data_IF_432413031176
#
_entry.id   IF_432413031176
#
_cell.length_a   1.000
_cell.length_b   1.000
_cell.length_c   1.000
_cell.angle_alpha   90.00
_cell.angle_beta   90.00
_cell.angle_gamma   90.00
#
_symmetry.space_group_name_H-M   'P 1'
#
loop_
_entity.id
_entity.type
_entity.pdbx_description
1 polymer ?
#
# COMPACT_ATOMS: atom_id res chain seq x y z
N UNK A 1 8.35 50.43 -36.87
CA UNK A 1 8.91 50.14 -35.69
C UNK A 1 8.02 49.01 -35.35
N UNK A 2 8.17 47.86 -35.53
CA UNK A 2 7.04 47.12 -34.89
C UNK A 2 7.61 47.21 -33.32
N UNK A 3 6.72 47.09 -32.23
CA UNK A 3 6.59 46.65 -31.09
C UNK A 3 7.27 45.26 -30.72
N UNK A 4 8.41 44.98 -30.35
CA UNK A 4 8.43 43.63 -29.63
C UNK A 4 7.07 43.42 -28.55
N UNK A 5 6.16 42.50 -28.81
CA UNK A 5 6.14 41.79 -27.21
C UNK A 5 6.53 41.17 -26.79
N UNK A 6 7.08 41.99 -25.95
CA UNK A 6 7.98 41.09 -24.57
C UNK A 6 6.48 39.88 -24.18
N UNK A 7 6.92 38.75 -24.08
CA UNK A 7 6.10 37.70 -23.89
C UNK A 7 6.82 37.51 -22.86
N UNK A 8 5.78 38.13 -21.65
CA UNK A 8 5.66 38.28 -20.02
C UNK A 8 5.71 36.43 -20.01
N UNK A 9 6.27 35.78 -20.04
CA UNK A 9 6.52 34.29 -19.36
C UNK A 9 6.91 34.19 -18.12
N UNK A 10 6.02 35.06 -17.45
CA UNK A 10 6.31 34.84 -15.76
C UNK A 10 6.07 33.41 -15.64
N UNK A 11 6.73 32.87 -14.85
CA UNK A 11 7.35 31.89 -14.59
C UNK A 11 5.99 31.65 -13.61
N UNK A 12 5.31 30.92 -13.87
CA UNK A 12 3.73 30.83 -12.94
C UNK A 12 4.46 30.26 -11.93
N UNK A 13 4.45 31.03 -10.45
CA UNK A 13 5.18 30.44 -9.22
C UNK A 13 3.95 29.44 -8.49
N UNK A 14 4.42 27.99 -8.17
CA UNK A 14 3.70 27.35 -7.37
C UNK A 14 3.58 27.92 -5.95
N UNK A 15 2.21 27.29 -5.56
CA UNK A 15 2.00 28.11 -4.45
C UNK A 15 1.06 26.73 -3.55
N UNK A 16 1.16 25.69 -3.69
CA UNK A 16 0.30 25.17 -3.66
C UNK A 16 0.89 22.92 -3.40
N UNK A 17 0.73 22.83 -2.79
CA UNK A 17 1.26 21.19 -2.82
C UNK A 17 -0.17 20.27 -3.19
N UNK A 18 0.11 19.54 -3.83
CA UNK A 18 -1.19 18.39 -3.50
C UNK A 18 -0.10 16.97 -3.33
N UNK A 19 -0.22 16.39 -2.46
CA UNK A 19 0.09 14.75 -1.96
C UNK A 19 -0.77 13.93 -2.55
N UNK A 20 -0.27 12.82 -2.97
CA UNK A 20 -1.29 11.73 -3.51
C UNK A 20 -0.65 10.84 -2.89
N UNK A 21 -1.12 9.76 -1.81
CA UNK A 21 -0.66 8.22 -1.46
C UNK A 21 -1.39 7.28 -0.81
N UNK A 22 -0.38 6.13 -1.57
CA UNK A 22 -1.62 4.88 -0.78
C UNK A 22 -1.97 4.76 0.75
N UNK A 23 -3.43 4.43 0.59
CA UNK A 23 -4.56 4.91 1.88
C UNK A 23 -4.40 3.21 2.80
N UNK A 24 -3.59 2.50 1.85
CA UNK A 24 -4.02 1.04 2.90
C UNK A 24 -3.01 0.81 3.71
N UNK A 25 -1.42 1.38 3.65
CA UNK A 25 -0.12 0.85 4.97
C UNK A 25 0.34 2.06 5.13
N UNK A 26 1.44 2.11 6.25
CA UNK A 26 1.95 2.77 6.90
C UNK A 26 3.28 3.71 6.25
N UNK A 27 3.51 3.32 5.10
CA UNK A 27 4.38 3.91 4.11
C UNK A 27 3.44 4.54 3.19
N UNK A 28 2.38 4.69 2.68
CA UNK A 28 1.77 5.45 2.20
C UNK A 28 1.60 7.04 2.93
N UNK A 29 1.09 6.39 4.20
CA UNK A 29 0.62 7.36 5.34
C UNK A 29 1.78 7.83 5.37
N UNK A 30 3.31 7.86 5.96
CA UNK A 30 4.18 8.43 6.17
C UNK A 30 4.88 9.22 5.08
N UNK A 31 5.07 8.74 4.00
CA UNK A 31 4.99 9.48 2.51
C UNK A 31 4.21 10.44 2.34
N UNK A 32 3.23 10.77 3.08
CA UNK A 32 2.48 11.98 2.78
C UNK A 32 2.65 12.62 4.07
N UNK A 33 2.71 12.42 5.26
CA UNK A 33 3.35 13.53 5.93
C UNK A 33 4.71 13.95 6.04
N UNK A 34 5.58 13.04 5.63
CA UNK A 34 7.15 13.75 4.69
C UNK A 34 6.61 14.51 3.68
N UNK A 35 5.95 14.55 2.94
CA UNK A 35 5.36 15.47 2.10
C UNK A 35 4.50 17.18 2.51
N UNK A 36 3.91 16.72 3.30
CA UNK A 36 3.62 17.43 4.06
C UNK A 36 4.60 18.33 5.13
N UNK A 37 5.25 18.08 5.69
CA UNK A 37 6.48 18.52 6.28
C UNK A 37 7.21 19.48 4.98
N UNK A 38 7.73 18.74 3.87
CA UNK A 38 8.22 19.58 2.91
C UNK A 38 7.53 20.99 2.44
N UNK A 39 5.68 20.66 2.19
CA UNK A 39 5.43 21.84 1.88
C UNK A 39 5.39 22.98 2.84
N UNK A 40 5.15 22.85 4.49
CA UNK A 40 5.64 23.61 5.39
C UNK A 40 7.28 24.12 5.16
N UNK A 41 8.07 23.69 5.07
CA UNK A 41 9.45 23.70 4.83
C UNK A 41 9.66 24.86 3.65
N UNK A 42 8.56 24.94 3.03
CA UNK A 42 8.83 25.52 1.46
C UNK A 42 7.53 26.73 1.66
N UNK A 43 6.82 26.30 2.32
CA UNK A 43 5.54 27.69 2.51
C UNK A 43 4.43 27.30 1.53
N UNK A 44 4.13 26.14 1.38
CA UNK A 44 3.33 25.96 0.42
C UNK A 44 1.79 25.24 1.21
N UNK A 45 0.94 25.57 0.18
CA UNK A 45 -0.22 25.17 1.03
C UNK A 45 -0.76 23.74 0.39
N UNK A 46 -0.42 22.97 1.73
CA UNK A 46 -1.07 21.41 1.57
C UNK A 46 -2.65 20.85 1.07
N UNK A 47 -2.07 19.93 0.35
CA UNK A 47 -3.78 19.36 0.61
C UNK A 47 -2.68 17.63 0.31
N UNK A 48 -3.70 16.51 1.18
CA UNK A 48 -3.58 15.36 0.83
C UNK A 48 -4.92 14.67 -0.14
N UNK A 49 -4.74 13.56 -0.85
CA UNK A 49 -5.59 12.37 -0.92
C UNK A 49 -4.65 11.42 -0.90
N UNK A 50 -5.58 10.61 0.10
CA UNK A 50 -5.05 8.96 0.15
C UNK A 50 -5.85 8.48 -0.76
N UNK A 51 -5.71 7.63 -1.51
CA UNK A 51 -6.23 6.60 -2.12
C UNK A 51 -6.08 5.11 -2.68
N UNK A 52 -6.44 4.29 -3.07
CA UNK A 52 -5.90 2.98 -3.78
C UNK A 52 -6.36 2.88 -5.07
N UNK A 53 -6.07 1.89 -5.58
CA UNK A 53 -5.68 1.23 -7.05
C UNK A 53 -7.42 1.78 -7.20
N UNK A 54 -8.49 1.36 -6.88
CA UNK A 54 -9.69 1.67 -7.13
C UNK A 54 -10.14 2.64 -7.47
N UNK A 55 -9.78 3.59 -6.75
CA UNK A 55 -10.26 5.43 -7.42
C UNK A 55 -9.26 5.58 -8.05
N UNK A 56 -8.02 5.26 -8.34
CA UNK A 56 -6.74 5.95 -8.86
C UNK A 56 -6.86 6.64 -10.10
N UNK A 57 -8.32 6.26 -11.38
CA UNK A 57 -8.46 6.67 -11.94
C UNK A 57 -8.62 8.17 -11.67
N UNK A 58 -9.77 8.10 -10.63
CA UNK A 58 -10.98 9.36 -10.12
C UNK A 58 -9.51 10.28 -9.86
N UNK A 59 -8.39 10.16 -9.01
CA UNK A 59 -7.58 11.22 -8.78
C UNK A 59 -6.69 11.46 -9.97
N UNK A 60 -6.53 10.72 -10.96
CA UNK A 60 -5.84 11.69 -12.21
C UNK A 60 -6.53 12.13 -13.49
N UNK A 61 -8.09 12.45 -12.71
CA UNK A 61 -9.08 13.28 -13.41
C UNK A 61 -9.02 14.58 -12.60
N UNK A 62 -8.68 14.53 -11.28
CA UNK A 62 -8.65 15.35 -10.07
C UNK A 62 -7.18 16.30 -10.23
N UNK A 63 -6.28 15.40 -10.64
CA UNK A 63 -4.63 16.18 -10.82
C UNK A 63 -5.10 17.02 -11.97
N UNK A 64 -5.45 16.63 -13.29
CA UNK A 64 -6.08 17.32 -14.31
C UNK A 64 -6.44 18.59 -14.16
N UNK A 65 -7.28 18.40 -13.40
CA UNK A 65 -8.45 19.72 -12.51
C UNK A 65 -6.95 21.37 -12.16
N UNK A 66 -5.88 20.98 -11.26
CA UNK A 66 -4.70 21.57 -10.83
C UNK A 66 -4.14 22.86 -11.80
N UNK A 67 -3.87 23.73 -11.12
CA UNK A 67 -3.18 24.88 -11.61
C UNK A 67 -1.85 25.16 -10.77
N UNK A 68 -0.81 25.88 -11.05
CA UNK A 68 0.15 26.29 -10.50
C UNK A 68 0.19 25.10 -9.27
N UNK A 69 0.43 24.21 -9.62
CA UNK A 69 0.79 23.07 -8.00
C UNK A 69 1.77 22.00 -8.34
N UNK A 70 2.51 22.05 -7.42
CA UNK A 70 3.31 20.79 -7.03
C UNK A 70 2.76 19.65 -6.74
N UNK A 71 2.72 18.62 -7.54
CA UNK A 71 1.73 17.21 -7.50
C UNK A 71 2.90 16.33 -7.32
N UNK A 72 2.87 15.87 -5.76
CA UNK A 72 3.77 14.84 -5.59
C UNK A 72 3.18 13.49 -5.67
N UNK A 73 3.47 12.84 -5.73
CA UNK A 73 2.81 11.08 -5.78
C UNK A 73 3.61 10.06 -5.14
N UNK A 74 3.32 9.49 -4.22
CA UNK A 74 3.92 8.47 -3.25
C UNK A 74 3.28 7.22 -3.25
N UNK A 75 4.14 6.32 -3.10
CA UNK A 75 3.82 4.67 -2.58
C UNK A 75 2.49 4.10 -3.35
N UNK A 76 2.34 4.56 -4.78
CA UNK A 76 1.36 4.09 -6.15
C UNK A 76 2.39 3.65 -6.70
N UNK A 77 2.36 2.64 -7.25
CA UNK A 77 2.56 1.79 -8.84
C UNK A 77 2.07 2.27 -10.09
N UNK A 78 2.54 2.33 -11.12
CA UNK A 78 1.84 2.28 -11.98
C UNK A 78 0.59 1.34 -12.54
N UNK A 79 -0.38 1.61 -12.54
CA UNK A 79 -1.61 0.30 -13.37
C UNK A 79 -1.50 0.90 -14.60
N UNK A 80 -1.33 -0.37 -15.47
CA UNK A 80 -1.09 -0.10 -17.10
C UNK A 80 -2.70 -0.13 -17.91
N UNK A 81 -3.98 -0.60 -17.15
CA UNK A 81 -4.82 -0.41 -17.61
C UNK A 81 -5.20 0.52 -17.41
N UNK A 82 -5.09 1.42 -17.00
CA UNK A 82 -5.39 3.26 -17.01
C UNK A 82 -4.50 4.17 -17.60
N UNK A 83 -3.24 3.47 -17.82
CA UNK A 83 -2.22 4.39 -18.36
C UNK A 83 -2.47 5.45 -19.45
N UNK A 84 -3.75 5.73 -20.30
CA UNK A 84 -3.79 6.82 -21.26
C UNK A 84 -4.43 7.94 -19.66
N UNK A 85 -5.15 6.90 -18.62
CA UNK A 85 -6.29 8.25 -18.07
C UNK A 85 -4.89 9.19 -17.71
N UNK A 86 -4.14 8.40 -16.94
CA UNK A 86 -3.05 8.63 -16.03
C UNK A 86 -2.11 9.62 -17.00
N UNK A 87 -1.66 9.78 -17.90
CA UNK A 87 -1.44 10.89 -19.67
C UNK A 87 -1.95 11.62 -19.23
N UNK A 88 -3.12 11.39 -19.96
CA UNK A 88 -4.52 12.72 -19.90
C UNK A 88 -4.10 13.42 -19.03
N UNK A 89 -4.30 13.13 -17.53
CA UNK A 89 -4.53 14.06 -16.37
C UNK A 89 -2.77 15.01 -16.14
N UNK A 90 -2.27 14.14 -16.45
CA UNK A 90 -0.20 14.80 -16.44
C UNK A 90 -0.28 15.85 -17.21
N UNK A 91 -0.89 15.25 -18.15
CA UNK A 91 -0.60 16.30 -19.34
C UNK A 91 -1.39 17.74 -19.37
N UNK A 92 -2.81 17.70 -18.90
CA UNK A 92 -3.50 18.17 -18.45
C UNK A 92 -2.80 19.49 -17.00
N UNK A 93 -2.29 19.08 -16.03
CA UNK A 93 -1.63 19.39 -15.20
C UNK A 93 -0.50 20.35 -15.67
N UNK A 94 0.44 19.58 -16.17
CA UNK A 94 1.24 20.28 -16.43
C UNK A 94 1.26 21.49 -17.70
N UNK A 95 0.34 21.40 -18.68
CA UNK A 95 -0.21 22.78 -19.22
C UNK A 95 -0.85 23.69 -18.40
N UNK A 96 -1.06 23.28 -17.34
CA UNK A 96 -1.66 24.26 -16.36
C UNK A 96 -0.63 24.68 -15.40
N UNK A 97 0.72 24.54 -15.58
CA UNK A 97 1.51 25.02 -15.13
C UNK A 97 1.99 24.48 -13.71
N UNK A 98 1.56 23.28 -13.21
CA UNK A 98 1.68 22.02 -12.26
C UNK A 98 3.22 21.37 -12.89
N UNK A 99 3.98 21.34 -11.62
CA UNK A 99 5.24 20.62 -11.94
C UNK A 99 4.75 18.88 -10.94
N UNK A 100 4.78 18.25 -11.59
CA UNK A 100 4.66 16.52 -10.89
C UNK A 100 5.83 15.58 -10.50
N UNK A 101 5.79 15.26 -8.92
CA UNK A 101 6.79 14.30 -8.97
C UNK A 101 6.20 13.23 -8.23
N UNK A 102 7.18 12.21 -8.68
CA UNK A 102 6.16 10.72 -8.46
C UNK A 102 7.67 10.12 -8.09
N UNK A 103 7.50 9.42 -6.90
CA UNK A 103 8.51 8.82 -5.49
C UNK A 103 7.65 7.57 -4.98
N UNK A 104 8.33 5.99 -5.80
CA UNK A 104 7.50 4.73 -5.69
C UNK A 104 8.89 3.85 -5.62
N UNK A 105 8.09 2.78 -5.05
CA UNK A 105 9.43 1.47 -5.01
C UNK A 105 8.84 -0.01 -5.70
N UNK A 106 7.25 0.12 -6.22
CA UNK A 106 6.63 -0.46 -6.84
C UNK A 106 7.54 -1.32 -8.75
N UNK A 107 6.90 -2.16 -8.88
CA UNK A 107 7.69 -2.48 -10.32
C UNK A 107 6.78 -1.55 -11.19
N UNK A 108 7.42 -0.82 -12.31
CA UNK A 108 6.70 -0.38 -13.20
C UNK A 108 7.30 -0.77 -14.85
N UNK A 109 6.40 -1.16 -15.46
CA UNK A 109 6.70 -1.48 -16.94
C UNK A 109 8.00 -0.83 -17.65
N UNK A 110 8.18 -1.04 -18.70
CA UNK A 110 9.33 0.23 -19.38
C UNK A 110 8.38 1.04 -20.46
N UNK A 111 7.18 0.07 -20.45
CA UNK A 111 6.18 1.13 -21.21
C UNK A 111 5.35 2.07 -20.62
N UNK A 112 5.00 2.40 -19.12
CA UNK A 112 4.57 3.08 -18.49
C UNK A 112 5.67 4.37 -17.97
N UNK A 113 6.87 3.57 -17.72
CA UNK A 113 7.97 4.73 -17.08
C UNK A 113 8.80 5.42 -19.01
N UNK A 114 8.50 5.23 -19.75
CA UNK A 114 8.76 5.61 -21.06
C UNK A 114 7.61 6.86 -21.30
N UNK A 115 5.76 6.21 -20.88
CA UNK A 115 4.87 7.44 -21.42
C UNK A 115 5.03 8.01 -20.49
N UNK A 116 4.93 8.00 -19.01
CA UNK A 116 5.59 9.40 -18.09
C UNK A 116 6.20 10.44 -18.48
N UNK A 117 7.87 9.73 -18.48
CA UNK A 117 9.04 10.21 -19.00
C UNK A 117 9.09 11.03 -20.22
N UNK A 118 7.60 10.89 -21.58
CA UNK A 118 8.03 11.55 -22.68
C UNK A 118 7.10 13.11 -22.90
N UNK A 119 6.25 13.04 -21.21
CA UNK A 119 5.51 14.17 -20.89
C UNK A 119 6.55 15.56 -21.10
N UNK A 120 5.56 16.37 -21.76
CA UNK A 120 6.25 17.73 -21.84
C UNK A 120 6.44 18.09 -20.21
N UNK A 121 8.04 18.78 -19.81
CA UNK A 121 8.03 19.41 -18.94
C UNK A 121 8.02 18.14 -17.71
N UNK A 122 8.99 17.18 -18.32
CA UNK A 122 9.12 15.97 -17.76
C UNK A 122 8.70 16.10 -16.35
N UNK A 123 8.26 15.11 -15.78
CA UNK A 123 8.11 14.63 -14.17
C UNK A 123 9.34 14.06 -14.09
N UNK A 124 9.33 14.42 -12.68
CA UNK A 124 10.56 13.40 -11.73
C UNK A 124 9.96 11.94 -11.01
N UNK A 125 10.12 10.95 -12.26
CA UNK A 125 10.36 9.72 -11.70
C UNK A 125 11.77 9.38 -10.50
N UNK A 126 11.01 9.00 -9.55
CA UNK A 126 12.17 8.07 -8.89
C UNK A 126 11.57 6.74 -8.23
N UNK A 127 12.01 5.43 -8.75
CA UNK A 127 11.37 4.39 -8.72
C UNK A 127 12.45 3.96 -8.47
N UNK A 128 12.65 2.82 -6.99
CA UNK A 128 13.80 2.40 -6.77
C UNK A 128 13.51 1.18 -5.29
N UNK A 129 13.89 -0.53 -5.95
CA UNK A 129 13.06 -1.59 -5.08
C UNK A 129 13.77 -1.68 -3.50
N UNK A 130 14.62 -1.09 -3.63
CA UNK A 130 15.83 -1.41 -2.31
C UNK A 130 15.24 -0.41 -1.11
N UNK A 131 14.03 0.09 -1.56
CA UNK A 131 13.46 1.36 -0.48
C UNK A 131 12.04 1.25 -0.35
N UNK A 132 11.16 1.48 0.54
CA UNK A 132 9.87 2.24 0.26
C UNK A 132 9.92 3.03 0.65
N UNK A 133 8.60 3.82 -0.02
CA UNK A 133 8.00 4.93 -0.73
C UNK A 133 8.57 6.12 0.25
N UNK A 134 8.39 5.90 1.67
CA UNK A 134 8.75 7.19 2.47
C UNK A 134 9.87 7.24 2.84
N UNK A 135 11.12 6.16 2.36
CA UNK A 135 12.59 5.79 2.69
C UNK A 135 12.57 7.15 1.33
N UNK A 136 12.14 6.89 0.04
CA UNK A 136 12.60 7.42 -1.25
C UNK A 136 12.01 9.08 -0.84
N UNK A 137 11.08 9.46 -0.23
CA UNK A 137 10.41 10.40 -0.14
C UNK A 137 11.46 11.44 0.96
N UNK A 138 11.98 10.94 2.09
CA UNK A 138 13.06 11.28 2.79
C UNK A 138 13.85 12.24 2.27
N UNK A 139 14.74 10.87 1.42
CA UNK A 139 15.92 10.96 0.85
C UNK A 139 15.97 12.10 -0.39
N UNK A 140 14.94 12.32 -1.15
CA UNK A 140 14.38 13.46 -2.15
C UNK A 140 14.29 14.63 -1.22
N UNK A 141 12.78 14.68 -1.04
CA UNK A 141 12.42 16.05 -0.32
C UNK A 141 13.02 16.65 0.63
N UNK A 142 13.59 15.87 2.20
CA UNK A 142 13.68 16.37 3.37
C UNK A 142 15.30 15.53 4.09
N UNK A 143 16.02 15.39 3.13
CA UNK A 143 17.27 14.47 4.00
C UNK A 143 17.80 14.73 5.48
N UNK A 144 17.73 15.74 5.41
CA UNK A 144 18.44 16.24 7.52
C UNK A 144 17.43 16.69 7.71
N UNK A 145 15.86 15.76 7.47
CA UNK A 145 15.31 15.87 8.42
C UNK A 145 15.01 14.95 9.81
N UNK A 146 15.30 14.68 10.72
CA UNK A 146 15.08 13.62 11.68
C UNK A 146 13.78 13.03 11.97
N UNK A 147 12.87 13.64 11.88
CA UNK A 147 11.34 13.31 11.67
C UNK A 147 10.88 12.46 10.19
N UNK A 148 11.93 13.28 9.93
CA UNK A 148 11.33 12.11 8.33
C UNK A 148 12.25 10.87 8.32
N UNK A 149 13.21 11.26 9.20
CA UNK A 149 14.07 9.95 8.97
C UNK A 149 13.15 8.70 9.72
N UNK A 150 12.93 9.03 10.68
CA UNK A 150 11.88 8.29 11.61
C UNK A 150 10.95 7.41 11.22
N UNK A 151 10.22 8.88 10.44
CA UNK A 151 9.01 8.27 9.39
C UNK A 151 9.19 7.36 8.58
N UNK A 152 10.59 7.01 7.73
CA UNK A 152 10.79 6.20 7.29
C UNK A 152 11.50 5.04 7.50
N UNK A 153 11.98 5.14 8.80
CA UNK A 153 12.69 3.61 9.32
C UNK A 153 10.80 3.24 9.80
N UNK A 154 10.37 3.57 10.21
CA UNK A 154 8.87 3.21 10.49
C UNK A 154 8.20 2.69 9.54
N UNK A 155 8.25 3.42 8.26
CA UNK A 155 7.37 2.85 6.93
C UNK A 155 8.53 1.34 6.43
N UNK A 156 9.76 1.50 6.36
CA UNK A 156 10.69 0.61 5.91
C UNK A 156 10.41 -1.21 6.89
N UNK A 157 10.59 -0.64 8.38
CA UNK A 157 9.44 -1.80 9.29
C UNK A 157 8.06 -2.76 8.78
N UNK A 158 7.28 -1.86 8.46
CA UNK A 158 6.42 -2.46 8.37
C UNK A 158 6.26 -2.78 6.80
N UNK A 159 6.68 -2.32 5.77
CA UNK A 159 6.40 -2.63 4.05
C UNK A 159 7.93 -3.65 4.00
N UNK A 160 8.83 -3.76 4.62
CA UNK A 160 9.71 -5.27 4.48
C UNK A 160 8.97 -6.05 5.35
N UNK A 161 7.83 -6.10 6.43
CA UNK A 161 7.80 -6.99 7.52
C UNK A 161 8.37 -7.14 8.30
N UNK A 162 9.23 -6.74 8.76
CA UNK A 162 10.67 -7.04 9.58
C UNK A 162 9.75 -6.83 10.82
N UNK A 163 8.89 -6.09 11.75
CA UNK A 163 8.01 -6.12 12.94
C UNK A 163 8.94 -5.92 13.90
N UNK A 164 9.86 -5.21 13.85
CA UNK A 164 11.37 -4.80 14.72
C UNK A 164 10.92 -4.04 15.72
N UNK A 165 10.57 -2.96 15.38
CA UNK A 165 9.04 -1.42 15.78
C UNK A 165 7.85 -1.65 16.45
N UNK A 166 7.73 -1.66 17.28
CA UNK A 166 6.53 -1.62 18.12
C UNK A 166 5.41 -0.89 17.78
N UNK A 167 5.52 0.02 17.98
CA UNK A 167 4.80 1.35 16.97
C UNK A 167 4.66 1.41 16.06
N UNK A 168 5.39 0.92 14.81
CA UNK A 168 5.48 0.40 13.26
C UNK A 168 3.89 -0.34 13.24
N UNK A 169 4.20 -1.59 14.12
CA UNK A 169 3.15 -2.40 14.09
C UNK A 169 1.95 -2.24 14.73
N UNK A 170 1.63 -0.87 15.98
CA UNK A 170 0.88 -0.49 16.38
C UNK A 170 0.25 0.49 15.31
N UNK A 171 0.84 1.58 14.54
CA UNK A 171 0.39 2.20 13.47
C UNK A 171 -0.12 1.40 12.55
N UNK A 172 0.30 0.60 11.93
CA UNK A 172 -0.55 -0.27 10.82
C UNK A 172 -1.49 -0.75 11.06
N UNK A 173 -1.90 -1.34 12.53
CA UNK A 173 -3.43 -1.56 13.34
C UNK A 173 -4.58 -0.35 13.23
N UNK A 174 -3.79 0.63 13.56
CA UNK A 174 -4.58 2.28 13.18
C UNK A 174 -4.66 2.51 12.50
N UNK A 175 -4.10 2.24 11.34
CA UNK A 175 -4.08 2.67 9.98
C UNK A 175 -5.29 1.88 9.44
N UNK A 176 -5.33 0.44 9.80
CA UNK A 176 -6.29 -0.30 9.53
C UNK A 176 -7.88 -0.01 9.66
N UNK A 177 -7.53 -0.02 11.58
CA UNK A 177 -9.25 -0.01 11.84
C UNK A 177 -9.73 2.01 11.36
N UNK A 178 -9.16 2.28 11.29
CA UNK A 178 -9.90 4.11 10.67
C UNK A 178 -10.02 3.73 9.41
N UNK A 179 -9.48 3.35 8.49
CA UNK A 179 -9.86 2.39 6.88
C UNK A 179 -10.84 2.19 6.82
N UNK A 180 -10.74 0.99 7.64
CA UNK A 180 -11.95 -0.49 7.57
C UNK A 180 -13.16 0.70 8.36
N UNK A 181 -12.97 1.12 9.22
CA UNK A 181 -14.15 1.62 9.60
C UNK A 181 -14.83 3.26 8.96
N UNK A 182 -14.19 3.80 7.87
CA UNK A 182 -14.46 4.69 7.30
C UNK A 182 -15.17 4.15 6.19
N UNK A 183 -14.93 3.28 5.55
CA UNK A 183 -15.71 2.13 4.58
C UNK A 183 -16.57 1.64 5.09
N UNK A 184 -16.50 1.28 6.29
CA UNK A 184 -18.19 0.61 6.76
C UNK A 184 -19.43 1.99 6.54
N UNK A 185 -18.53 3.39 7.18
CA UNK A 185 -19.51 3.96 7.38
C UNK A 185 -19.93 4.61 6.13
N UNK A 186 -19.24 4.64 5.00
CA UNK A 186 -19.11 5.30 3.80
C UNK A 186 -18.25 6.74 3.96
N UNK A 187 -17.62 6.60 4.91
CA UNK A 187 -16.45 8.00 4.68
C UNK A 187 -15.70 8.39 4.09
N UNK A 188 -15.23 9.14 3.71
CA UNK A 188 -13.80 9.65 2.92
C UNK A 188 -12.59 9.26 3.73
N UNK A 189 -11.94 8.10 3.26
CA UNK A 189 -10.56 7.39 3.90
C UNK A 189 -9.95 8.51 4.11
N UNK A 190 -9.54 9.54 3.09
CA UNK A 190 -8.75 10.64 3.81
C UNK A 190 -8.82 11.34 4.83
N UNK A 191 -10.25 11.62 4.62
CA UNK A 191 -10.83 12.41 5.99
C UNK A 191 -10.36 11.76 7.35
N UNK A 192 -10.50 10.24 7.18
CA UNK A 192 -10.73 9.67 8.73
C UNK A 192 -9.37 10.00 9.26
N UNK A 193 -8.15 9.42 8.22
CA UNK A 193 -6.57 9.54 8.19
C UNK A 193 -6.04 10.90 8.50
N UNK A 194 -6.57 11.38 8.03
CA UNK A 194 -6.59 13.29 8.26
C UNK A 194 -5.39 13.26 9.58
N UNK A 195 -6.78 13.71 10.60
CA UNK A 195 -5.34 13.52 12.25
C UNK A 195 -4.89 12.98 12.25
N UNK A 196 -4.70 11.79 12.04
CA UNK A 196 -3.36 11.23 12.02
C UNK A 196 -1.93 11.20 11.49
N UNK A 197 -2.52 11.63 10.14
CA UNK A 197 -1.43 12.36 9.40
C UNK A 197 -0.90 13.59 9.70
N UNK A 198 -1.65 14.88 10.01
CA UNK A 198 -0.94 15.98 10.41
C UNK A 198 -0.14 15.55 12.00
N UNK A 199 -0.45 14.86 13.08
CA UNK A 199 0.37 14.60 14.00
C UNK A 199 1.59 13.79 13.70
N UNK A 200 1.44 13.07 12.74
CA UNK A 200 2.80 12.20 12.00
C UNK A 200 3.63 13.43 10.88
N UNK A 201 3.12 14.47 10.56
CA UNK A 201 3.74 15.81 10.35
C UNK A 201 4.33 16.29 10.74
N UNK A 202 3.57 16.85 11.83
CA UNK A 202 4.07 17.84 13.39
C UNK A 202 5.44 17.21 13.83
N UNK A 203 5.18 16.23 14.17
CA UNK A 203 5.57 15.69 15.51
C UNK A 203 6.25 14.22 15.40
N UNK A 204 6.35 13.83 14.11
CA UNK A 204 6.79 12.10 14.24
C UNK A 204 5.64 10.89 14.58
N UNK A 205 6.34 9.94 14.95
CA UNK A 205 5.48 9.18 15.87
C UNK A 205 5.64 9.23 17.17
N UNK A 206 6.20 10.39 17.67
CA UNK A 206 5.98 11.35 18.62
C UNK A 206 4.44 11.84 19.38
N UNK A 207 4.15 11.96 17.82
CA UNK A 207 3.08 13.02 17.40
C UNK A 207 2.01 11.59 18.45
N UNK A 208 1.52 11.06 17.81
CA UNK A 208 0.60 9.20 17.95
C UNK A 208 0.97 8.95 19.38
N UNK A 209 2.20 8.35 19.34
CA UNK A 209 2.34 7.39 20.24
C UNK A 209 3.27 7.66 21.28
N UNK A 210 3.03 7.26 22.64
CA UNK A 210 3.91 7.08 23.92
C UNK A 210 4.97 6.41 23.84
N UNK A 211 6.48 5.73 23.62
CA UNK A 211 6.85 4.90 23.98
C UNK A 211 6.85 4.69 25.72
N UNK A 212 6.83 5.37 26.50
CA UNK A 212 7.06 5.20 27.95
C UNK A 212 5.21 4.09 28.65
N UNK A 213 4.52 4.29 28.01
CA UNK A 213 3.24 3.86 27.86
C UNK A 213 3.04 2.64 26.74
N UNK A 214 3.33 2.40 25.87
CA UNK A 214 3.44 1.55 24.67
C UNK A 214 2.07 2.14 24.18
N UNK A 215 1.75 3.06 24.41
CA UNK A 215 0.29 3.27 23.92
C UNK A 215 0.73 4.63 22.99
N UNK A 216 -0.98 4.58 21.67
CA UNK A 216 -1.71 6.13 21.34
C UNK A 216 -1.61 6.82 22.20
N UNK A 217 -1.83 7.62 22.54
CA UNK A 217 -1.78 9.27 23.17
C UNK A 217 -3.32 9.47 22.76
N UNK A 218 -3.96 8.76 21.96
CA UNK A 218 -5.18 9.27 21.40
C UNK A 218 -5.74 8.01 22.53
N UNK A 219 -6.65 8.03 23.71
CA UNK A 219 -7.18 6.70 24.41
C UNK A 219 -8.39 6.03 23.73
N UNK A 220 -8.98 6.94 22.47
CA UNK A 220 -10.35 6.48 21.87
C UNK A 220 -9.50 5.14 21.08
N UNK A 221 -8.66 5.74 20.41
CA UNK A 221 -7.88 5.03 19.37
C UNK A 221 -7.15 3.86 19.98
N UNK A 222 -6.86 3.89 21.28
CA UNK A 222 -5.95 2.60 21.83
C UNK A 222 -6.95 1.66 22.31
N UNK A 223 -8.85 2.03 22.68
CA UNK A 223 -9.77 1.07 22.72
C UNK A 223 -10.09 0.85 21.28
N UNK A 224 -9.79 1.75 20.01
CA UNK A 224 -10.76 0.89 18.75
C UNK A 224 -9.61 -0.14 18.52
N UNK A 225 -8.11 0.18 18.45
CA UNK A 225 -7.46 -1.22 18.30
C UNK A 225 -7.09 -2.52 18.98
N UNK A 226 -7.14 -1.94 20.37
CA UNK A 226 -7.77 -3.04 20.90
C UNK A 226 -8.71 -4.07 20.58
N UNK A 227 -9.29 -3.46 20.30
CA UNK A 227 -10.88 -4.29 19.84
C UNK A 227 -10.56 -4.81 18.52
N UNK A 228 -10.15 -4.00 17.61
CA UNK A 228 -9.66 -4.70 16.35
C UNK A 228 -8.58 -6.09 16.64
N UNK A 229 -7.30 -5.65 17.20
CA UNK A 229 -6.98 -7.22 17.69
C UNK A 229 -7.43 -8.16 18.19
N UNK A 230 -8.47 -7.97 18.89
CA UNK A 230 -8.99 -9.28 19.23
C UNK A 230 -9.88 -9.57 18.23
N UNK A 231 -10.75 -8.74 17.57
CA UNK A 231 -11.70 -9.57 16.86
C UNK A 231 -11.00 -10.00 15.52
N UNK A 232 -9.45 -9.63 15.07
CA UNK A 232 -9.01 -9.92 13.87
C UNK A 232 -8.39 -10.98 13.99
N UNK A 233 -7.76 -11.59 15.56
CA UNK A 233 -7.34 -12.70 16.25
C UNK A 233 -8.68 -13.40 16.59
N UNK A 234 -9.81 -13.68 16.50
CA UNK A 234 -10.76 -14.41 16.77
C UNK A 234 -11.42 -14.67 14.91
N UNK A 235 -11.56 -13.74 14.11
CA UNK A 235 -11.24 -14.07 13.24
C UNK A 235 -10.78 -14.81 12.20
N UNK A 236 -9.30 -14.60 12.43
CA UNK A 236 -8.26 -15.56 11.67
C UNK A 236 -8.47 -16.74 12.18
N UNK A 237 -8.54 -16.93 13.49
CA UNK A 237 -8.57 -18.32 14.30
C UNK A 237 -9.22 -19.05 13.42
N UNK A 238 -10.84 -18.80 13.39
CA UNK A 238 -11.74 -19.42 12.65
C UNK A 238 -12.00 -19.25 11.54
N UNK A 239 -11.09 -18.18 10.65
CA UNK A 239 -10.71 -18.71 9.18
C UNK A 239 -10.04 -19.83 9.27
N UNK A 240 -8.77 -20.11 9.31
CA UNK A 240 -7.60 -21.07 9.51
C UNK A 240 -8.60 -23.13 10.44
N UNK A 241 -9.73 -22.30 11.12
CA UNK A 241 -10.16 -23.75 11.44
C UNK A 241 -11.64 -24.70 9.92
N UNK A 242 -11.64 -23.68 9.12
CA UNK A 242 -12.24 -23.78 7.61
C UNK A 242 -11.37 -23.45 6.49
N UNK A 243 -10.20 -24.28 6.87
CA UNK A 243 -9.33 -24.19 5.21
C UNK A 243 -9.21 -25.37 4.65
N UNK A 244 -8.84 -25.08 3.23
CA UNK A 244 -8.84 -26.27 2.77
C UNK A 244 -7.17 -26.66 2.48
N UNK A 245 -6.90 -27.50 2.60
CA UNK A 245 -5.25 -28.00 2.16
C UNK A 245 -5.04 -29.64 0.88
N UNK A 246 -4.35 -29.11 0.23
CA UNK A 246 -3.59 -30.00 -0.52
C UNK A 246 -2.11 -29.88 -0.98
N UNK A 247 -1.51 -30.77 -0.88
CA UNK A 247 -0.43 -31.11 -1.48
C UNK A 247 0.10 -31.00 -3.10
N UNK A 248 0.50 -30.19 -3.48
CA UNK A 248 0.77 -29.91 -5.26
C UNK A 248 2.22 -29.93 -5.06
N UNK A 249 3.00 -30.77 -6.22
CA UNK A 249 4.54 -30.55 -6.62
C UNK A 249 5.20 -31.04 -5.03
N UNK A 250 4.57 -31.85 -4.18
CA UNK A 250 5.12 -31.75 -3.13
C UNK A 250 5.47 -30.50 -1.80
N UNK A 251 4.56 -29.69 -2.05
CA UNK A 251 4.27 -28.34 -1.50
C UNK A 251 2.95 -28.74 -0.82
N UNK A 252 2.94 -28.36 0.50
CA UNK A 252 1.86 -28.19 1.07
C UNK A 252 0.80 -26.45 1.31
N UNK A 253 -0.36 -26.48 -0.01
CA UNK A 253 -0.91 -24.95 0.06
C UNK A 253 -1.95 -25.53 0.52
N UNK A 254 -2.42 -24.15 1.47
CA UNK A 254 -3.22 -24.00 2.34
C UNK A 254 -4.54 -23.01 1.30
N UNK A 255 -5.53 -22.76 1.30
CA UNK A 255 -7.00 -22.22 1.22
C UNK A 255 -7.14 -21.48 2.47
N UNK A 256 -7.57 -20.50 2.39
CA UNK A 256 -8.22 -19.79 3.41
C UNK A 256 -9.34 -18.45 2.94
N UNK A 257 -10.28 -18.28 3.39
CA UNK A 257 -11.52 -17.70 2.98
C UNK A 257 -11.15 -16.84 4.11
N UNK A 258 -10.62 -15.35 3.59
CA UNK A 258 -10.36 -13.78 5.01
C UNK A 258 -11.84 -13.46 5.20
N UNK A 259 -12.12 -13.00 6.49
CA UNK A 259 -13.26 -12.15 6.44
C UNK A 259 -13.38 -11.06 6.31
N UNK A 260 -13.91 -9.93 6.16
CA UNK A 260 -13.78 -8.18 6.27
C UNK A 260 -12.69 -8.24 7.50
N UNK A 261 -12.30 -7.04 7.14
CA UNK A 261 -11.40 -6.65 8.57
C UNK A 261 -9.66 -7.23 8.66
N UNK A 262 -9.76 -8.34 7.84
CA UNK A 262 -8.29 -9.23 8.28
C UNK A 262 -7.22 -9.05 6.40
N UNK A 263 -6.72 -8.61 6.84
CA UNK A 263 -5.42 -8.45 5.56
C UNK A 263 -4.74 -9.42 5.22
N UNK A 264 -4.98 -10.52 4.06
CA UNK A 264 -3.86 -11.35 3.13
C UNK A 264 -2.25 -10.87 4.10
N UNK A 265 -1.70 -10.22 4.31
CA UNK A 265 -0.41 -9.79 5.28
C UNK A 265 -0.97 -10.64 6.69
N UNK A 266 -1.93 -9.77 7.31
CA UNK A 266 -1.97 -10.09 8.92
C UNK A 266 -2.21 -12.07 8.42
N UNK A 267 -3.25 -12.67 8.17
CA UNK A 267 -3.42 -13.54 7.86
C UNK A 267 -1.78 -14.59 7.51
N UNK A 268 -1.05 -14.34 6.49
CA UNK A 268 -0.17 -14.71 6.59
C UNK A 268 1.14 -15.12 7.87
N UNK A 269 1.12 -13.84 8.43
CA UNK A 269 1.69 -13.72 9.54
C UNK A 269 1.26 -14.80 10.50
N UNK A 270 0.04 -14.85 10.62
CA UNK A 270 -0.53 -15.51 11.60
C UNK A 270 -1.04 -16.83 11.64
N UNK A 271 -1.10 -17.38 10.34
CA UNK A 271 -0.53 -18.78 9.83
C UNK A 271 0.66 -18.84 9.40
N UNK A 272 1.83 -18.06 9.79
CA UNK A 272 2.91 -18.69 9.94
C UNK A 272 3.76 -19.59 11.40
N UNK A 273 3.08 -18.81 12.06
CA UNK A 273 3.11 -19.34 14.04
C UNK A 273 2.71 -20.89 14.10
N UNK A 274 3.47 -21.51 14.20
CA UNK A 274 2.85 -23.01 14.84
C UNK A 274 2.71 -23.13 16.14
N UNK A 275 2.74 -22.33 16.89
CA UNK A 275 1.93 -22.32 18.34
C UNK A 275 0.89 -21.76 18.19
N UNK A 276 0.72 -20.38 17.13
CA UNK A 276 -1.14 -20.39 17.02
C UNK A 276 -1.86 -21.74 16.47
N UNK A 277 -1.19 -22.54 15.21
CA UNK A 277 -2.03 -23.61 14.43
C UNK A 277 -2.02 -24.55 15.27
N UNK A 278 -1.26 -24.50 16.34
CA UNK A 278 -1.09 -25.98 17.05
C UNK A 278 -2.33 -25.85 18.16
N UNK A 279 -2.32 -24.66 18.49
CA UNK A 279 -3.20 -23.93 19.27
C UNK A 279 -4.88 -23.99 18.87
N UNK A 280 -4.99 -24.29 17.41
CA UNK A 280 -6.64 -24.26 16.74
C UNK A 280 -6.86 -25.73 16.63
N UNK A 281 -5.64 -26.33 15.79
CA UNK A 281 -5.92 -27.64 15.38
C UNK A 281 -3.83 -28.43 15.75
N UNK A 282 -3.67 -29.54 16.62
CA UNK A 282 -2.42 -30.08 16.73
C UNK A 282 -1.75 -30.21 15.81
N UNK A 283 -2.64 -31.02 14.66
CA UNK A 283 -2.35 -31.67 13.50
C UNK A 283 -1.80 -30.37 12.10
N UNK A 284 -2.65 -29.15 12.71
CA UNK A 284 -1.96 -27.87 11.86
C UNK A 284 -0.63 -27.46 11.67
N UNK A 285 0.17 -27.77 10.22
CA UNK A 285 1.38 -27.16 9.88
C UNK A 285 1.39 -26.31 9.09
N UNK A 286 2.66 -25.22 9.38
CA UNK A 286 2.67 -24.02 8.46
C UNK A 286 2.63 -24.76 6.98
N UNK A 287 1.94 -23.86 6.27
CA UNK A 287 1.88 -24.38 4.81
C UNK A 287 2.96 -23.58 4.30
N UNK A 288 3.86 -24.24 2.83
CA UNK A 288 4.35 -24.13 2.12
C UNK A 288 3.74 -22.60 0.66
N UNK A 289 2.31 -22.83 1.07
CA UNK A 289 2.03 -21.62 0.34
C UNK A 289 0.56 -21.14 0.75
N UNK A 290 0.50 -20.39 1.55
CA UNK A 290 -1.02 -20.07 1.96
C UNK A 290 -1.54 -18.77 0.81
N UNK A 291 -2.33 -19.40 0.75
CA UNK A 291 -3.46 -18.45 -0.44
C UNK A 291 -4.84 -18.10 0.86
N UNK A 292 -5.10 -16.54 0.30
CA UNK A 292 -6.10 -16.16 1.59
C UNK A 292 -7.09 -15.12 -0.04
N UNK A 293 -8.41 -15.58 0.24
CA UNK A 293 -9.20 -15.14 -1.14
C UNK A 293 -9.92 -14.36 0.15
N UNK A 294 -10.54 -13.21 -0.77
CA UNK A 294 -11.73 -12.58 -0.08
C UNK A 294 -12.86 -12.63 -1.01
N UNK A 295 -14.22 -12.48 -0.28
CA UNK A 295 -15.26 -12.68 -0.81
C UNK A 295 -15.65 -11.52 -1.99
N UNK A 296 -14.75 -10.76 -2.38
CA UNK A 296 -14.44 -10.10 -3.41
C UNK A 296 -14.05 -10.58 -4.79
N UNK A 297 -12.90 -11.98 -4.14
CA UNK A 297 -12.62 -13.13 -5.57
C UNK A 297 -10.83 -12.20 -5.15
N UNK A 298 -10.74 -11.37 -4.89
CA UNK A 298 -8.93 -11.24 -4.37
C UNK A 298 -8.23 -12.00 -3.48
N UNK A 299 -7.31 -12.42 -4.04
CA UNK A 299 -6.18 -13.47 -3.82
C UNK A 299 -5.06 -12.93 -3.05
N UNK A 300 -4.70 -13.12 -2.11
CA UNK A 300 -3.15 -13.15 -1.49
C UNK A 300 -2.19 -14.36 -1.23
N UNK A 301 -1.18 -14.16 -1.97
CA UNK A 301 -0.47 -15.33 -1.80
C UNK A 301 0.94 -14.79 -0.77
N UNK A 302 0.96 -15.60 -0.07
CA UNK A 302 1.51 -15.53 1.15
C UNK A 302 3.00 -17.11 1.39
N UNK A 303 4.26 -16.74 1.01
CA UNK A 303 5.05 -18.12 1.31
C UNK A 303 5.30 -18.36 2.77
N UNK A 304 4.52 -19.06 3.09
CA UNK A 304 4.96 -19.72 4.60
C UNK A 304 6.78 -20.44 4.88
N UNK A 305 7.19 -21.18 3.81
CA UNK A 305 8.50 -22.00 3.65
C UNK A 305 9.20 -21.74 2.22
N UNK A 306 10.26 -21.98 2.18
CA UNK A 306 11.19 -22.09 0.66
C UNK A 306 10.46 -22.81 -0.13
N UNK A 307 11.25 -22.29 -1.33
CA UNK A 307 10.92 -23.51 -2.42
C UNK A 307 9.80 -23.19 -3.11
N UNK A 308 8.75 -21.74 -2.78
CA UNK A 308 7.43 -21.50 -3.63
C UNK A 308 7.82 -20.04 -3.99
N UNK A 309 7.04 -19.36 -5.42
CA UNK A 309 7.56 -18.28 -5.90
C UNK A 309 6.25 -17.45 -5.66
N UNK A 310 5.37 -16.60 -4.94
CA UNK A 310 4.16 -15.94 -4.79
C UNK A 310 4.28 -15.25 -6.13
N UNK A 311 4.72 -14.58 -6.65
CA UNK A 311 4.52 -13.97 -7.82
C UNK A 311 4.25 -14.72 -9.29
N UNK A 312 4.98 -15.93 -9.29
CA UNK A 312 4.92 -16.90 -9.88
C UNK A 312 3.31 -17.57 -10.29
N UNK A 313 3.28 -17.66 -8.68
CA UNK A 313 1.46 -18.35 -8.16
C UNK A 313 0.44 -17.44 -8.61
N UNK A 314 0.65 -16.42 -8.64
CA UNK A 314 -0.27 -15.12 -8.54
C UNK A 314 -0.55 -14.38 -10.19
N UNK A 315 0.43 -14.83 -10.93
CA UNK A 315 0.63 -14.51 -12.61
C UNK A 315 -0.57 -15.56 -12.87
N UNK A 316 -1.13 -16.78 -12.24
CA UNK A 316 -2.06 -17.50 -12.73
C UNK A 316 -3.29 -17.11 -12.75
N UNK A 317 -3.22 -16.11 -11.93
CA UNK A 317 -4.63 -15.43 -11.45
C UNK A 317 -4.79 -13.70 -11.56
N UNK A 318 -4.28 -13.61 -13.06
CA UNK A 318 -3.91 -12.27 -13.46
C UNK A 318 -3.20 -10.93 -12.28
N UNK A 319 -2.45 -11.56 -11.78
CA UNK A 319 -1.66 -11.51 -10.74
C UNK A 319 0.22 -11.00 -10.31
N UNK A 320 0.56 -10.29 -9.21
CA UNK A 320 2.12 -10.30 -9.21
C UNK A 320 2.53 -9.53 -8.10
N UNK A 321 3.37 -9.25 -7.64
CA UNK A 321 4.07 -8.72 -6.48
C UNK A 321 5.54 -9.66 -6.56
N UNK A 322 5.84 -10.04 -5.07
CA UNK A 322 7.00 -10.59 -5.21
C UNK A 322 7.44 -11.66 -4.63
N UNK A 323 8.39 -12.46 -4.64
CA UNK A 323 8.54 -14.22 -4.65
C UNK A 323 7.81 -14.85 -3.77
N UNK A 324 7.86 -13.49 -2.25
CA UNK A 324 7.21 -14.36 -1.13
C UNK A 324 6.02 -13.85 -0.41
N UNK A 325 5.36 -12.58 -1.40
CA UNK A 325 4.63 -12.08 -1.06
C UNK A 325 4.03 -11.49 -2.53
N UNK A 326 2.59 -12.26 -3.12
CA UNK A 326 1.86 -11.23 -4.20
C UNK A 326 0.45 -11.25 -3.77
N UNK A 327 -0.13 -10.49 -5.06
CA UNK A 327 -1.28 -10.91 -5.04
C UNK A 327 -2.14 -11.10 -6.38
N UNK A 328 -3.71 -11.68 -6.45
CA UNK A 328 -3.60 -11.55 -7.59
C UNK A 328 -5.81 -11.57 -7.52
N UNK A 329 -6.02 -11.99 -8.48
CA UNK A 329 -7.78 -12.36 -8.89
C UNK A 329 -8.14 -13.27 -9.22
N UNK A 330 -9.00 -14.10 -8.56
CA UNK A 330 -10.12 -15.30 -8.87
C UNK A 330 -11.19 -14.60 -9.39
N UNK A 331 -12.44 -13.61 -9.03
CA UNK A 331 -12.96 -13.09 -9.53
C UNK A 331 -14.36 -13.54 -8.56
N UNK A 332 -15.80 -13.02 -8.62
CA UNK A 332 -17.03 -13.41 -8.03
C UNK A 332 -17.46 -14.91 -7.55
N UNK A 333 -17.33 -15.00 -6.38
CA UNK A 333 -17.21 -16.70 -6.48
C UNK A 333 -19.12 -16.82 -5.27
N UNK A 334 -19.44 -18.61 -5.12
CA UNK A 334 -20.55 -18.51 -4.25
C UNK A 334 -20.41 -19.68 -3.55
N UNK A 335 -19.66 -20.41 -3.77
CA UNK A 335 -18.85 -21.57 -2.92
C UNK A 335 -17.20 -21.46 -2.78
N UNK A 336 -16.78 -21.62 -2.05
CA UNK A 336 -15.92 -21.83 -0.93
C UNK A 336 -15.12 -23.25 -1.64
N UNK A 337 -15.21 -24.11 -1.30
CA UNK A 337 -15.11 -25.47 -1.64
C UNK A 337 -14.42 -25.84 -3.38
N UNK A 338 -15.61 -25.48 -3.99
CA UNK A 338 -15.74 -25.05 -5.80
C UNK A 338 -14.52 -24.54 -6.01
N UNK A 339 -14.47 -23.43 -5.67
CA UNK A 339 -13.06 -22.10 -5.88
C UNK A 339 -11.93 -22.58 -5.50
N UNK A 340 -12.07 -23.28 -4.25
CA UNK A 340 -10.58 -23.85 -4.01
C UNK A 340 -9.84 -24.70 -4.68
N UNK A 341 -10.98 -25.74 -5.27
CA UNK A 341 -10.49 -27.24 -5.77
C UNK A 341 -10.29 -26.43 -7.55
N UNK A 342 -10.98 -25.48 -7.97
CA UNK A 342 -10.48 -25.01 -9.09
C UNK A 342 -9.01 -24.14 -9.35
N UNK A 343 -8.74 -23.62 -7.99
CA UNK A 343 -7.18 -22.70 -7.67
C UNK A 343 -6.56 -24.18 -7.55
N UNK A 344 -6.74 -24.65 -6.73
CA UNK A 344 -5.72 -26.33 -6.89
C UNK A 344 -5.33 -26.74 -7.91
N UNK A 345 -6.29 -27.44 -8.88
CA UNK A 345 -6.48 -28.09 -10.31
C UNK A 345 -5.67 -26.80 -11.06
N UNK A 346 -5.79 -25.58 -11.21
CA UNK A 346 -4.98 -24.75 -11.86
C UNK A 346 -3.47 -24.36 -11.26
N UNK A 347 -3.15 -24.56 -9.52
CA UNK A 347 -1.72 -24.15 -9.47
C UNK A 347 -1.71 -26.00 -9.68
N UNK A 348 -1.91 -27.26 -9.90
CA UNK A 348 -1.30 -28.43 -10.15
C UNK A 348 -1.23 -28.61 -11.92
N UNK A 349 -1.72 -27.90 -12.65
CA UNK A 349 -1.37 -27.71 -14.21
C UNK A 349 -0.39 -27.22 -14.38
N UNK A 350 0.57 -26.22 -13.10
CA UNK A 350 1.74 -25.16 -13.70
C UNK A 350 2.70 -25.54 -12.69
N UNK A 351 3.88 -25.59 -12.77
CA UNK A 351 5.37 -26.17 -11.96
C UNK A 351 5.75 -24.93 -12.04
N UNK A 352 5.74 -23.71 -12.65
CA UNK A 352 6.71 -22.26 -12.42
C UNK A 352 6.74 -21.94 -11.22
N UNK A 353 5.97 -22.24 -10.61
CA UNK A 353 5.46 -21.29 -8.84
C UNK A 353 6.03 -22.20 -7.95
N UNK A 354 7.00 -23.45 -7.80
CA UNK A 354 7.71 -24.28 -7.29
C UNK A 354 9.18 -23.97 -7.91
N UNK A 355 10.09 -23.32 -6.58
CA UNK A 355 11.55 -23.56 -7.13
C UNK A 355 11.73 -22.33 -5.94
N UNK A 356 13.25 -22.07 -5.78
CA UNK A 356 14.04 -21.30 -5.06
C UNK A 356 14.21 -19.53 -5.55
N UNK A 357 14.38 -19.05 -4.56
CA UNK A 357 14.39 -17.68 -5.19
C UNK A 357 16.26 -17.60 -5.45
#
# INVERSE_FOLDING_TARGET
MPEERESDAKARRITSLLSISHDKDVDGLNSAAIVWRYARAKGLDFKAILTDYGSFEQVFLTIGKQRNTLVIITDLGMDETILEVVKTGLERAVSRGCRVVWLDHHQWSERAIKTVLSLENKPVLKVNHDFCAAEIAHKVLMPRDEICAGLARIAHDTDFNLREIESATALTDAVNVIRFGAIDKKEEVTDSLYPVLEKLAESGMSGVWDDDTHKFKDSLLNKRVDHYRKDKAKKMRKALAHHHDQIIHGKLVRIVEIPSGVTSTDMGTFASNQEVLSSIDPELKVADLLLSLSQGGMLGFRRGRDGVLCNAAAKLFNGGGHPYAAGGEYGLYEDFQAVSDDIFLTLSKNTNWVGEV
#
